data_IF_749748474911
#
_entry.id   IF_749748474911
#
_cell.length_a   1.000
_cell.length_b   1.000
_cell.length_c   1.000
_cell.angle_alpha   90.00
_cell.angle_beta   90.00
_cell.angle_gamma   90.00
#
_symmetry.space_group_name_H-M   'P 1'
#
loop_
_entity.id
_entity.type
_entity.pdbx_description
1 polymer ?
#
# COMPACT_ATOMS: atom_id res chain seq x y z
N UNK A 1 2.73 -49.56 26.10
CA UNK A 1 1.58 -49.40 25.17
C UNK A 1 0.19 -49.14 26.13
N UNK A 2 -0.05 -47.77 26.58
CA UNK A 2 -0.99 -47.72 27.37
C UNK A 2 -2.12 -46.28 26.48
N UNK A 3 -3.31 -47.29 26.15
CA UNK A 3 -4.35 -46.93 25.44
C UNK A 3 -4.83 -45.76 25.68
N UNK A 4 -5.13 -44.47 26.16
CA UNK A 4 -5.91 -43.34 26.43
C UNK A 4 -7.18 -42.83 25.44
N UNK A 5 -7.83 -43.48 25.03
CA UNK A 5 -9.81 -43.17 24.11
C UNK A 5 -10.10 -41.92 25.07
N UNK A 6 -9.87 -40.53 24.10
CA UNK A 6 -10.41 -39.39 25.01
C UNK A 6 -11.91 -39.74 24.00
N UNK A 7 -13.22 -39.34 24.67
CA UNK A 7 -14.36 -39.04 23.92
C UNK A 7 -14.75 -37.49 23.77
N UNK A 8 -14.57 -36.93 22.46
CA UNK A 8 -14.68 -36.03 21.50
C UNK A 8 -16.53 -35.57 21.80
N UNK A 9 -15.97 -34.69 22.46
CA UNK A 9 -17.44 -33.66 22.82
C UNK A 9 -17.61 -32.94 21.32
N UNK A 10 -18.59 -33.31 21.11
CA UNK A 10 -19.24 -32.39 19.33
C UNK A 10 -19.96 -31.22 19.80
N UNK A 11 -19.91 -30.26 19.50
CA UNK A 11 -20.92 -28.86 20.15
C UNK A 11 -20.92 -28.09 19.05
N UNK A 12 -22.13 -28.46 18.48
CA UNK A 12 -22.82 -27.76 17.35
C UNK A 12 -23.10 -26.59 17.65
N UNK A 13 -22.44 -25.38 17.29
CA UNK A 13 -23.39 -24.14 17.51
C UNK A 13 -23.63 -23.33 15.99
N UNK A 14 -25.29 -24.06 15.80
CA UNK A 14 -25.66 -23.13 14.86
C UNK A 14 -25.82 -21.37 14.78
N UNK A 15 -25.36 -21.28 14.10
CA UNK A 15 -25.63 -19.69 13.88
C UNK A 15 -26.73 -19.39 12.96
N UNK A 16 -27.85 -19.06 13.14
CA UNK A 16 -29.11 -18.63 12.07
C UNK A 16 -28.31 -17.27 11.57
N UNK A 17 -28.42 -16.76 10.31
CA UNK A 17 -28.33 -16.06 9.43
C UNK A 17 -29.97 -15.36 9.58
N UNK A 18 -29.97 -14.23 9.72
CA UNK A 18 -30.76 -13.30 10.13
C UNK A 18 -30.68 -12.07 8.49
N UNK A 19 -31.22 -13.08 7.19
CA UNK A 19 -31.55 -11.82 6.46
C UNK A 19 -32.80 -11.05 6.57
N UNK A 20 -32.27 -9.54 6.54
CA UNK A 20 -33.75 -8.52 6.86
C UNK A 20 -33.11 -7.66 5.24
N UNK A 21 -34.17 -7.98 4.63
CA UNK A 21 -34.25 -7.13 3.77
C UNK A 21 -35.48 -6.16 3.31
N UNK A 22 -36.30 -5.05 2.65
CA UNK A 22 -36.90 -4.63 2.45
C UNK A 22 -36.62 -2.72 2.85
N UNK A 23 -37.40 -1.80 2.39
CA UNK A 23 -37.20 -1.73 0.61
C UNK A 23 -37.00 -0.39 0.22
N UNK A 24 -36.71 -0.05 -1.30
CA UNK A 24 -36.98 1.35 -1.84
C UNK A 24 -38.26 2.13 -1.63
N UNK A 25 -38.49 3.27 -1.24
CA UNK A 25 -39.13 4.81 -1.63
C UNK A 25 -38.31 5.87 -1.75
N UNK A 26 -38.48 6.63 -2.52
CA UNK A 26 -39.41 6.85 -3.44
C UNK A 26 -39.24 8.99 -3.92
N UNK A 27 -39.07 9.09 -4.87
CA UNK A 27 -38.66 10.72 -4.79
C UNK A 27 -39.99 11.44 -4.75
N UNK A 28 -39.72 12.41 -4.03
CA UNK A 28 -40.44 13.88 -4.49
C UNK A 28 -40.08 15.05 -3.85
N UNK A 29 -39.38 16.12 -4.12
CA UNK A 29 -40.34 17.30 -4.27
C UNK A 29 -38.76 18.08 -4.94
N UNK A 30 -39.05 18.62 -5.97
CA UNK A 30 -38.65 20.21 -6.81
C UNK A 30 -38.42 21.43 -6.13
N UNK A 31 -37.30 22.15 -6.41
CA UNK A 31 -37.47 23.55 -6.01
C UNK A 31 -36.16 23.85 -7.15
N UNK A 32 -37.65 24.65 -8.24
CA UNK A 32 -36.71 25.20 -9.65
C UNK A 32 -37.09 26.82 -9.11
N UNK A 33 -35.08 27.13 -9.44
CA UNK A 33 -35.52 28.30 -9.10
C UNK A 33 -35.46 29.08 -10.80
N UNK A 34 -36.52 29.80 -11.11
CA UNK A 34 -36.54 30.74 -11.85
C UNK A 34 -35.62 31.74 -12.68
N UNK A 35 -34.99 31.59 -13.60
CA UNK A 35 -34.76 32.60 -14.42
C UNK A 35 -35.61 32.80 -16.04
N UNK A 36 -35.73 33.88 -16.41
CA UNK A 36 -37.06 34.21 -17.31
C UNK A 36 -36.40 33.98 -18.78
N UNK A 37 -37.52 33.98 -19.75
CA UNK A 37 -37.03 33.63 -21.33
C UNK A 37 -36.52 34.55 -22.26
N UNK A 38 -35.87 34.20 -23.11
CA UNK A 38 -35.23 35.32 -23.86
C UNK A 38 -35.04 34.35 -25.38
N UNK A 39 -35.78 34.60 -26.27
CA UNK A 39 -36.12 34.48 -27.87
C UNK A 39 -35.38 32.85 -28.13
N UNK A 40 -36.21 32.64 -29.09
CA UNK A 40 -36.17 31.14 -29.98
C UNK A 40 -35.91 31.88 -31.24
N UNK A 41 -34.76 31.48 -31.92
CA UNK A 41 -35.09 31.67 -33.52
C UNK A 41 -33.72 30.88 -33.48
N UNK A 42 -35.13 29.51 -34.93
CA UNK A 42 -34.28 27.98 -34.81
C UNK A 42 -33.64 28.67 -36.28
N UNK A 43 -31.96 28.32 -36.59
CA UNK A 43 -31.44 28.13 -38.11
C UNK A 43 -30.99 26.60 -37.52
N UNK A 44 -30.91 26.02 -38.59
CA UNK A 44 -30.51 24.82 -39.09
C UNK A 44 -29.03 24.57 -39.14
N UNK A 45 -28.20 23.38 -39.23
CA UNK A 45 -26.88 22.74 -38.96
C UNK A 45 -25.90 23.61 -40.50
N UNK A 46 -24.71 23.75 -40.18
CA UNK A 46 -23.62 23.93 -41.34
C UNK A 46 -22.27 23.28 -40.49
N UNK A 47 -22.26 22.21 -41.05
CA UNK A 47 -20.91 21.43 -41.27
C UNK A 47 -19.86 22.08 -40.79
N UNK A 48 -18.49 21.44 -39.92
CA UNK A 48 -17.24 21.87 -39.77
C UNK A 48 -16.38 20.66 -39.45
N UNK A 49 -15.71 20.67 -39.90
CA UNK A 49 -14.62 19.26 -39.52
C UNK A 49 -14.16 19.00 -38.94
N UNK A 50 -13.85 17.31 -38.44
CA UNK A 50 -13.15 16.75 -36.89
C UNK A 50 -11.87 17.82 -36.72
N UNK A 51 -11.73 18.77 -35.54
CA UNK A 51 -10.75 18.23 -34.94
C UNK A 51 -9.57 17.16 -34.56
N UNK A 52 -8.45 17.00 -35.10
CA UNK A 52 -7.81 16.28 -34.53
C UNK A 52 -7.19 16.14 -33.79
N UNK A 53 -7.43 14.96 -32.32
CA UNK A 53 -7.37 14.60 -31.58
C UNK A 53 -6.14 14.19 -31.29
N UNK A 54 -5.51 15.35 -30.86
CA UNK A 54 -3.72 15.19 -30.34
C UNK A 54 -3.75 14.23 -29.28
N UNK A 55 -3.44 13.29 -29.45
CA UNK A 55 -3.22 11.93 -28.05
C UNK A 55 -2.01 12.87 -27.17
N UNK A 56 -2.19 12.73 -25.81
CA UNK A 56 -0.76 13.26 -25.37
C UNK A 56 0.00 12.06 -25.74
N UNK A 57 1.38 12.70 -26.17
CA UNK A 57 2.19 11.82 -25.98
C UNK A 57 3.08 11.69 -25.10
N UNK A 58 2.51 10.19 -24.34
CA UNK A 58 3.30 9.66 -23.37
C UNK A 58 4.84 9.82 -22.84
N UNK A 59 5.02 11.14 -22.28
CA UNK A 59 6.43 11.42 -21.99
C UNK A 59 7.24 10.33 -21.53
N UNK A 60 7.92 9.63 -22.09
CA UNK A 60 9.02 8.50 -21.65
C UNK A 60 9.18 9.11 -20.25
N UNK A 61 8.71 8.95 -19.04
CA UNK A 61 9.62 9.38 -17.54
C UNK A 61 10.85 8.25 -17.72
N UNK A 62 11.49 9.25 -17.75
CA UNK A 62 13.25 8.96 -17.75
C UNK A 62 13.35 7.91 -16.79
N UNK A 63 13.78 6.29 -16.88
CA UNK A 63 13.34 5.47 -16.04
C UNK A 63 14.72 5.73 -15.18
N UNK A 64 14.84 5.94 -13.88
CA UNK A 64 15.53 6.38 -12.95
C UNK A 64 16.51 4.95 -12.48
N UNK A 65 17.85 4.85 -12.24
CA UNK A 65 18.61 3.89 -11.68
C UNK A 65 18.15 2.86 -11.27
N UNK A 66 18.23 1.13 -11.14
CA UNK A 66 17.44 0.95 -10.14
C UNK A 66 17.81 0.81 -8.66
N UNK A 67 17.13 0.64 -7.77
CA UNK A 67 18.08 0.51 -6.38
C UNK A 67 18.84 -0.52 -6.45
N UNK A 68 19.93 -0.89 -5.74
CA UNK A 68 20.36 -1.99 -5.40
C UNK A 68 20.33 -2.29 -4.01
N UNK A 69 19.83 -3.00 -2.47
CA UNK A 69 19.86 -3.39 -2.09
C UNK A 69 20.61 -4.66 -1.26
N UNK A 70 21.84 -4.60 -1.59
CA UNK A 70 22.67 -5.74 -0.71
C UNK A 70 22.43 -5.87 0.90
N UNK A 71 23.31 -7.18 1.28
CA UNK A 71 23.29 -7.23 2.91
C UNK A 71 23.59 -6.38 3.47
N UNK A 72 22.83 -5.41 4.80
CA UNK A 72 23.18 -4.51 5.45
C UNK A 72 22.57 -4.99 6.85
N UNK A 73 23.30 -4.50 8.11
CA UNK A 73 22.43 -4.64 9.15
C UNK A 73 22.05 -2.95 9.36
N UNK A 74 20.99 -3.29 9.52
CA UNK A 74 20.06 -1.86 9.75
C UNK A 74 20.43 -1.41 11.59
N UNK A 75 20.83 0.06 11.76
CA UNK A 75 20.94 0.31 13.00
C UNK A 75 19.50 0.32 13.71
N UNK A 76 19.60 -0.35 15.09
CA UNK A 76 18.05 -0.96 15.89
C UNK A 76 18.12 -0.32 17.33
N UNK A 77 19.81 0.59 17.02
CA UNK A 77 19.90 1.13 18.68
C UNK A 77 18.87 2.09 19.05
N UNK A 78 18.37 1.91 19.77
CA UNK A 78 17.05 2.47 20.46
C UNK A 78 15.49 2.47 19.69
N UNK A 79 15.55 1.27 18.96
CA UNK A 79 14.47 1.57 18.26
C UNK A 79 13.58 0.38 19.14
N UNK A 80 12.21 -0.02 18.64
CA UNK A 80 11.24 -1.01 18.94
C UNK A 80 10.12 -1.66 17.56
N UNK A 81 10.68 -2.70 17.52
CA UNK A 81 9.56 -3.87 16.56
C UNK A 81 8.42 -2.82 16.88
N UNK A 82 7.35 -2.40 15.85
CA UNK A 82 6.42 -1.48 15.18
C UNK A 82 5.60 -2.89 14.90
N UNK A 83 6.07 -3.71 13.76
CA UNK A 83 5.32 -4.55 12.89
C UNK A 83 6.21 -6.01 12.22
N UNK A 84 5.77 -6.92 12.47
CA UNK A 84 6.64 -8.01 11.62
C UNK A 84 5.42 -8.93 10.61
N UNK A 85 5.93 -9.21 9.48
CA UNK A 85 5.45 -10.36 8.46
C UNK A 85 6.11 -11.53 8.11
N UNK A 86 5.85 -12.60 9.16
CA UNK A 86 6.95 -13.61 8.75
C UNK A 86 6.30 -14.66 7.25
N UNK A 87 7.11 -14.88 6.71
CA UNK A 87 6.78 -15.80 5.85
C UNK A 87 7.66 -16.64 5.25
N UNK A 88 7.63 -17.30 4.33
CA UNK A 88 8.82 -18.65 3.67
C UNK A 88 8.89 -18.32 2.19
N UNK A 89 9.48 -18.26 1.72
CA UNK A 89 10.76 -18.09 0.12
C UNK A 89 11.78 -19.42 0.10
N UNK A 90 11.57 -20.27 -1.00
CA UNK A 90 12.00 -21.13 -1.21
C UNK A 90 12.27 -22.24 0.04
N UNK A 91 13.12 -22.25 0.24
CA UNK A 91 13.77 -23.50 1.66
C UNK A 91 13.82 -22.61 2.74
N UNK A 92 13.55 -21.52 2.96
CA UNK A 92 14.28 -20.17 3.96
C UNK A 92 12.96 -19.72 5.04
N UNK A 93 12.63 -19.76 5.60
CA UNK A 93 12.27 -18.53 6.61
C UNK A 93 12.59 -17.10 6.81
N UNK A 94 11.36 -16.22 6.40
CA UNK A 94 11.85 -14.56 6.20
C UNK A 94 11.13 -13.69 6.91
N UNK A 95 11.49 -12.85 7.17
CA UNK A 95 10.72 -11.26 8.04
C UNK A 95 10.75 -10.55 7.20
N UNK A 96 9.44 -9.92 6.47
CA UNK A 96 9.67 -8.09 6.97
C UNK A 96 9.28 -7.44 8.02
N UNK A 97 10.11 -6.82 8.58
CA UNK A 97 10.11 -6.22 9.60
C UNK A 97 10.22 -4.47 9.49
N UNK A 98 9.44 -3.70 10.43
CA UNK A 98 9.26 -2.23 10.44
C UNK A 98 9.99 -1.60 12.04
N UNK A 99 10.91 -0.86 12.20
CA UNK A 99 11.32 -0.44 12.95
C UNK A 99 10.92 0.98 13.64
N UNK A 100 10.60 1.26 14.89
CA UNK A 100 10.22 3.11 15.04
C UNK A 100 11.55 3.52 16.70
N UNK A 101 11.51 4.46 16.64
CA UNK A 101 12.00 4.82 18.02
C UNK A 101 11.02 4.61 18.87
N UNK A 102 11.86 3.79 20.37
CA UNK A 102 11.01 2.99 21.84
C UNK A 102 9.69 4.03 22.15
N UNK A 103 10.24 5.19 22.10
CA UNK A 103 9.66 6.31 22.69
C UNK A 103 8.06 6.33 22.13
N UNK A 104 8.24 6.34 20.19
CA UNK A 104 7.03 6.44 19.34
C UNK A 104 6.18 5.15 19.84
N UNK A 105 6.35 4.25 20.68
CA UNK A 105 5.30 2.90 21.05
C UNK A 105 4.68 3.19 22.41
N UNK A 106 3.12 3.72 22.31
CA UNK A 106 2.69 4.06 23.32
C UNK A 106 1.37 3.09 22.94
N UNK A 107 1.61 2.24 24.58
CA UNK A 107 0.81 1.09 24.50
C UNK A 107 0.90 0.60 23.30
N UNK A 108 1.90 -0.14 22.38
CA UNK A 108 1.77 -0.65 21.71
C UNK A 108 0.94 -0.35 20.36
N UNK A 109 0.99 0.79 20.34
CA UNK A 109 0.22 1.93 19.33
C UNK A 109 1.66 2.56 18.59
N UNK A 110 1.29 3.30 17.95
CA UNK A 110 2.47 4.24 17.06
C UNK A 110 1.91 5.60 17.20
N UNK A 111 2.23 6.27 18.35
CA UNK A 111 2.18 7.82 18.36
C UNK A 111 2.62 8.47 16.98
N UNK A 112 1.32 9.00 16.40
CA UNK A 112 2.05 10.24 15.34
C UNK A 112 2.69 11.40 16.15
N UNK A 113 3.72 11.78 15.89
CA UNK A 113 4.35 12.03 15.84
C UNK A 113 5.16 12.64 14.98
N UNK A 114 5.58 14.52 14.98
CA UNK A 114 6.41 15.27 14.00
C UNK A 114 7.86 14.27 14.07
N UNK A 115 8.40 13.75 12.73
CA UNK A 115 9.88 13.37 12.42
C UNK A 115 9.98 11.93 13.38
N UNK A 116 8.99 10.81 12.46
CA UNK A 116 10.13 9.58 13.23
C UNK A 116 10.30 8.77 12.25
N UNK A 117 11.73 8.35 12.90
CA UNK A 117 12.70 7.83 12.37
C UNK A 117 12.67 6.08 12.08
N UNK A 118 11.79 5.88 10.96
CA UNK A 118 11.24 4.44 10.35
C UNK A 118 12.31 3.27 9.78
N UNK A 119 12.58 2.27 10.25
CA UNK A 119 13.63 1.36 9.72
C UNK A 119 12.36 0.41 9.18
N UNK A 120 12.67 -0.38 7.77
CA UNK A 120 11.81 -1.05 7.25
C UNK A 120 13.06 -2.19 6.92
N UNK A 121 13.19 -3.38 6.86
CA UNK A 121 14.38 -4.25 6.36
C UNK A 121 13.21 -6.03 6.06
N UNK A 122 14.26 -6.25 5.35
CA UNK A 122 13.68 -7.88 5.09
C UNK A 122 15.03 -8.57 5.68
N UNK A 123 14.60 -9.92 6.56
CA UNK A 123 15.48 -10.86 7.21
C UNK A 123 15.22 -12.33 6.69
N UNK A 124 16.40 -12.76 6.30
CA UNK A 124 16.31 -14.11 6.41
C UNK A 124 17.20 -14.57 6.87
N UNK A 125 17.42 -15.27 7.58
CA UNK A 125 18.15 -16.10 9.22
C UNK A 125 18.99 -14.71 9.68
N UNK A 126 20.25 -14.78 9.46
CA UNK A 126 21.32 -13.98 9.40
C UNK A 126 21.45 -12.61 8.78
N UNK A 127 21.24 -12.65 7.41
CA UNK A 127 21.19 -11.76 6.09
C UNK A 127 19.69 -10.99 6.50
N UNK A 128 19.92 -9.39 6.57
CA UNK A 128 19.34 -8.34 6.38
C UNK A 128 19.72 -7.49 5.37
N UNK A 129 18.53 -7.25 4.80
CA UNK A 129 18.00 -5.85 3.89
C UNK A 129 17.70 -4.88 4.19
N UNK A 130 18.02 -3.57 4.17
CA UNK A 130 17.48 -2.42 4.43
C UNK A 130 16.77 -1.34 3.28
N UNK A 131 15.58 -1.46 3.22
CA UNK A 131 14.82 -1.44 1.93
C UNK A 131 14.68 0.24 2.93
N UNK A 132 14.78 0.65 3.44
CA UNK A 132 14.31 2.10 3.76
C UNK A 132 14.85 2.30 5.05
N UNK A 133 15.44 3.25 5.50
CA UNK A 133 15.89 3.87 6.71
C UNK A 133 15.35 5.41 6.58
N UNK A 134 14.90 6.22 6.93
CA UNK A 134 14.79 7.50 6.75
C UNK A 134 13.60 8.40 8.18
N UNK A 135 13.91 9.46 8.20
CA UNK A 135 13.31 10.33 9.03
C UNK A 135 12.15 10.55 8.44
N UNK A 136 10.89 10.34 9.04
CA UNK A 136 9.58 10.72 8.28
C UNK A 136 9.16 11.92 9.17
N UNK A 137 8.91 12.93 8.80
CA UNK A 137 8.11 14.27 9.23
C UNK A 137 6.57 13.98 9.12
N UNK A 138 5.58 13.61 8.37
CA UNK A 138 4.43 13.88 8.63
C UNK A 138 4.20 12.24 7.54
N UNK A 139 3.05 10.97 7.76
CA UNK A 139 2.83 10.24 6.85
C UNK A 139 3.96 8.78 7.59
N UNK A 140 3.41 7.50 7.13
CA UNK A 140 3.83 6.44 8.00
C UNK A 140 3.54 5.71 6.36
N UNK A 141 5.19 4.77 6.35
CA UNK A 141 6.04 4.24 4.86
C UNK A 141 5.50 2.87 5.71
N UNK A 142 5.21 2.15 4.21
CA UNK A 142 4.10 0.58 4.57
C UNK A 142 5.12 -0.27 3.58
N UNK A 143 5.04 -1.53 3.83
CA UNK A 143 5.86 -2.81 3.13
C UNK A 143 4.90 -3.66 2.85
N UNK A 144 4.27 -4.29 1.54
CA UNK A 144 3.57 -5.43 1.55
C UNK A 144 4.65 -6.39 0.72
N UNK A 145 4.62 -7.69 0.92
CA UNK A 145 5.54 -8.74 0.26
C UNK A 145 4.51 -9.99 -0.27
N UNK A 146 4.87 -10.14 -1.53
CA UNK A 146 4.23 -11.31 -1.90
C UNK A 146 5.51 -12.05 -3.25
N UNK A 147 4.66 -13.29 -3.39
CA UNK A 147 5.43 -13.83 -4.40
C UNK A 147 4.63 -14.02 -5.90
N UNK A 148 4.99 -13.69 -7.07
CA UNK A 148 4.66 -13.77 -8.20
C UNK A 148 4.12 -15.30 -8.68
N UNK A 149 3.63 -15.44 -10.23
CA UNK A 149 3.54 -16.56 -10.74
C UNK A 149 5.09 -17.46 -11.75
N UNK A 150 5.85 -16.75 -11.24
CA UNK A 150 7.12 -16.31 -11.75
C UNK A 150 8.42 -17.18 -10.95
N UNK A 151 7.77 -17.62 -9.65
CA UNK A 151 8.34 -17.80 -8.19
C UNK A 151 9.47 -16.15 -7.39
N UNK A 152 9.52 -15.45 -8.07
CA UNK A 152 10.22 -14.18 -7.54
C UNK A 152 9.63 -13.80 -6.04
N UNK A 153 10.58 -13.27 -5.57
CA UNK A 153 10.08 -12.40 -4.42
C UNK A 153 9.84 -11.08 -4.57
N UNK A 154 8.80 -10.46 -4.13
CA UNK A 154 8.72 -9.08 -4.10
C UNK A 154 8.18 -8.52 -3.04
N UNK A 155 8.90 -7.32 -2.59
CA UNK A 155 8.44 -6.57 -1.63
C UNK A 155 8.17 -4.79 -2.11
N UNK A 156 6.73 -4.55 -1.96
CA UNK A 156 6.51 -3.18 -2.58
C UNK A 156 6.72 -1.74 -1.16
N UNK A 157 6.96 -1.31 -0.99
CA UNK A 157 7.52 -0.57 -0.28
C UNK A 157 6.47 0.99 -1.06
N UNK A 158 5.66 1.86 -0.05
CA UNK A 158 5.28 2.60 -0.41
C UNK A 158 5.90 3.18 0.86
N UNK A 159 6.72 4.55 0.28
CA UNK A 159 7.13 6.17 0.91
C UNK A 159 5.80 6.89 1.08
N UNK A 160 5.07 7.04 1.91
CA UNK A 160 3.82 7.51 2.27
C UNK A 160 3.99 9.32 3.03
N UNK A 161 4.24 9.99 2.35
CA UNK A 161 4.74 11.46 3.33
C UNK A 161 3.77 12.60 2.48
N UNK A 162 3.06 13.81 3.42
CA UNK A 162 2.39 14.82 2.69
C UNK A 162 2.96 15.06 1.68
N UNK A 163 3.85 15.34 0.65
CA UNK A 163 4.54 16.09 -0.33
C UNK A 163 5.50 15.36 -0.63
N UNK A 164 5.20 13.18 -1.00
CA UNK A 164 5.44 12.91 -1.60
C UNK A 164 4.85 11.73 -1.83
N UNK A 165 4.80 10.69 -2.74
CA UNK A 165 4.10 9.12 -2.47
C UNK A 165 5.03 8.54 -3.38
N UNK A 166 5.82 7.76 -3.53
CA UNK A 166 6.57 6.90 -3.48
C UNK A 166 6.38 5.11 -3.50
N UNK A 167 6.30 4.45 -4.58
CA UNK A 167 6.04 2.89 -4.85
C UNK A 167 6.81 2.33 -4.97
N UNK A 168 7.84 1.51 -4.63
CA UNK A 168 9.20 1.25 -4.91
C UNK A 168 8.43 -0.58 -5.02
N UNK A 169 9.16 -1.08 -5.91
CA UNK A 169 8.85 -2.44 -6.29
C UNK A 169 10.64 -3.34 -6.42
N UNK A 170 10.96 -3.90 -4.90
CA UNK A 170 11.82 -4.32 -4.44
C UNK A 170 11.82 -6.20 -5.01
N UNK A 171 12.50 -6.34 -6.21
CA UNK A 171 12.37 -7.68 -6.22
C UNK A 171 14.17 -8.58 -5.66
N UNK A 172 13.57 -9.40 -5.34
CA UNK A 172 14.84 -10.34 -4.42
C UNK A 172 15.09 -10.77 -5.51
N UNK A 173 16.90 -10.72 -5.90
CA UNK A 173 17.87 -11.65 -6.70
C UNK A 173 18.54 -12.67 -5.63
N UNK A 174 18.21 -13.74 -6.07
CA UNK A 174 18.96 -14.94 -5.29
C UNK A 174 20.37 -15.43 -5.62
N UNK A 175 20.61 -15.15 -6.83
CA UNK A 175 21.94 -15.24 -7.57
C UNK A 175 22.59 -14.22 -7.38
N UNK A 176 22.60 -12.97 -6.90
CA UNK A 176 23.65 -12.25 -6.28
C UNK A 176 23.15 -11.11 -4.94
N UNK A 177 21.99 -12.41 -3.71
CA UNK A 177 21.66 -11.84 -2.71
C UNK A 177 21.57 -10.38 -2.55
N UNK A 178 20.48 -9.91 -3.29
CA UNK A 178 20.12 -8.59 -3.40
C UNK A 178 18.51 -8.62 -3.77
N UNK A 179 18.12 -7.31 -3.28
CA UNK A 179 17.00 -6.97 -3.65
C UNK A 179 17.40 -6.02 -4.92
N UNK A 180 16.49 -5.59 -5.96
CA UNK A 180 16.51 -4.36 -7.20
C UNK A 180 15.45 -3.93 -7.20
N UNK A 181 15.01 -2.82 -6.60
CA UNK A 181 14.00 -1.59 -6.70
C UNK A 181 14.00 -0.96 -7.83
N UNK A 182 12.71 -0.98 -8.07
CA UNK A 182 12.41 -0.25 -9.16
C UNK A 182 10.95 0.73 -8.90
N UNK A 183 10.98 2.28 -9.18
CA UNK A 183 10.10 2.58 -8.98
C UNK A 183 8.61 2.67 -9.67
N UNK A 184 7.39 2.33 -9.32
CA UNK A 184 6.09 1.92 -10.26
C UNK A 184 5.43 3.24 -10.09
N UNK A 185 5.61 4.29 -8.73
CA UNK A 185 5.22 5.75 -8.74
C UNK A 185 6.40 6.61 -7.71
N UNK A 186 6.95 7.31 -8.70
CA UNK A 186 7.80 8.34 -8.14
C UNK A 186 7.19 9.47 -8.45
N UNK A 187 6.59 10.47 -7.36
CA UNK A 187 5.70 11.71 -7.01
C UNK A 187 5.93 12.75 -5.91
N UNK A 188 6.90 14.10 -6.47
CA UNK A 188 7.33 15.08 -5.66
C UNK A 188 6.24 15.99 -5.24
N UNK A 189 6.14 16.88 -4.60
CA UNK A 189 5.41 18.13 -4.45
C UNK A 189 3.81 17.96 -4.93
N UNK A 190 3.38 17.12 -4.37
CA UNK A 190 2.16 16.52 -4.44
C UNK A 190 1.30 16.56 -3.32
N UNK A 191 -0.38 16.73 -3.05
CA UNK A 191 -1.21 16.35 -1.81
C UNK A 191 -1.58 15.17 -1.88
N UNK A 192 -1.15 14.54 -1.12
CA UNK A 192 -1.38 12.83 -0.87
C UNK A 192 -2.90 12.86 -0.13
N UNK A 193 -3.83 12.70 -0.54
CA UNK A 193 -5.33 12.61 0.38
C UNK A 193 -5.44 11.55 0.99
N UNK A 194 -4.65 10.68 1.17
CA UNK A 194 -4.85 9.27 1.82
C UNK A 194 -5.34 8.06 1.21
N UNK A 195 -5.10 7.04 1.90
CA UNK A 195 -5.05 5.59 1.84
C UNK A 195 -6.65 5.10 2.21
N UNK A 196 -7.40 4.15 1.59
CA UNK A 196 -8.55 3.82 2.46
C UNK A 196 -7.76 2.48 3.31
N UNK A 197 -7.49 2.44 4.64
CA UNK A 197 -6.88 1.41 5.50
C UNK A 197 -7.99 0.79 5.96
N UNK A 198 -8.13 -0.67 6.15
CA UNK A 198 -9.17 -1.50 7.26
C UNK A 198 -8.32 -1.35 8.55
#
# INVERSE_FOLDING_TARGET
MKKYTLPIILLAVSFSFSLSGCQKQGEKSTEENRIEAGNTETVQPETGAPEESQAPEEAEKDLAEPIEVGISEGNLEGKALNAECPFVYGDSEWKLQTFVPEDMLIDGELAMDDRVNFLIQAVCGEESYVLFDEMVHIGVPAADVFIDQQEQLHIILRDVRTAKYRVTDFVYDAENKKFIGKDALNEDAINYIGTTAR
#
